data_IF_774529720347
#
_entry.id   IF_774529720347
#
_cell.length_a   1.000
_cell.length_b   1.000
_cell.length_c   1.000
_cell.angle_alpha   90.00
_cell.angle_beta   90.00
_cell.angle_gamma   90.00
#
_symmetry.space_group_name_H-M   'P 1'
#
loop_
_entity.id
_entity.type
_entity.pdbx_description
1 polymer ?
#
# COMPACT_ATOMS: atom_id res chain seq x y z
N UNK A 1 -3.87 1.47 12.22
CA UNK A 1 -3.58 2.74 11.22
C UNK A 1 -4.29 2.19 9.95
N UNK A 2 -5.32 2.92 9.09
CA UNK A 2 -5.52 2.67 7.92
C UNK A 2 -4.33 3.44 7.01
N UNK A 3 -3.85 2.79 5.80
CA UNK A 3 -3.38 3.29 4.94
C UNK A 3 -3.88 3.38 3.67
N UNK A 4 -3.70 4.40 2.72
CA UNK A 4 -4.05 4.58 1.35
C UNK A 4 -2.86 4.91 0.53
N UNK A 5 -2.33 4.18 -0.24
CA UNK A 5 -1.05 4.40 -1.37
C UNK A 5 -1.61 5.22 -2.42
N UNK A 6 -1.62 6.20 -3.31
CA UNK A 6 -2.05 6.43 -4.48
C UNK A 6 -0.75 6.55 -5.32
N UNK A 7 -1.72 5.62 -6.35
CA UNK A 7 -0.56 5.14 -7.55
C UNK A 7 -0.61 3.60 -7.83
N UNK A 8 0.03 3.53 -9.44
CA UNK A 8 -0.22 2.03 -9.70
C UNK A 8 0.85 1.65 -10.59
N UNK A 9 2.45 2.26 -9.98
CA UNK A 9 3.51 1.72 -10.50
C UNK A 9 4.36 0.79 -9.75
N UNK A 10 5.34 0.26 -10.19
CA UNK A 10 6.26 -0.99 -9.53
C UNK A 10 6.54 -0.32 -7.81
N UNK A 11 7.07 1.22 -7.95
CA UNK A 11 7.35 1.95 -6.61
C UNK A 11 6.50 1.97 -5.28
N UNK A 12 5.14 1.64 -5.82
CA UNK A 12 3.93 2.34 -5.00
C UNK A 12 3.66 0.64 -4.86
N UNK A 13 3.61 -0.53 -5.27
CA UNK A 13 3.38 -1.47 -4.84
C UNK A 13 4.79 -2.42 -3.85
N UNK A 14 6.25 -1.58 -4.19
CA UNK A 14 7.14 -1.95 -3.22
C UNK A 14 7.11 -1.42 -1.93
N UNK A 15 6.47 -0.24 -1.56
CA UNK A 15 5.68 0.17 -0.40
C UNK A 15 4.47 -0.03 0.22
N UNK A 16 3.87 -1.01 -0.52
CA UNK A 16 2.20 -1.48 -0.10
C UNK A 16 2.71 -2.63 0.61
N UNK A 17 3.84 -3.31 0.04
CA UNK A 17 4.83 -4.60 0.28
C UNK A 17 4.96 -4.43 1.54
N UNK A 18 6.01 -3.37 1.91
CA UNK A 18 6.42 -3.34 3.37
C UNK A 18 5.40 -2.27 3.98
N UNK A 19 4.59 -1.55 3.51
CA UNK A 19 3.64 -0.60 4.81
C UNK A 19 2.93 -2.12 5.34
N UNK A 20 2.29 -3.18 4.68
CA UNK A 20 1.59 -4.17 5.07
C UNK A 20 2.44 -5.31 6.10
N UNK A 21 3.98 -4.94 6.06
CA UNK A 21 4.65 -5.94 7.27
C UNK A 21 4.80 -4.93 8.86
N UNK A 22 4.17 -3.72 8.54
CA UNK A 22 3.93 -3.27 9.90
C UNK A 22 3.07 -3.76 10.96
N UNK A 23 3.57 -4.00 11.88
CA UNK A 23 2.19 -4.18 13.02
C UNK A 23 1.06 -2.85 13.75
N UNK A 24 1.32 -1.81 13.17
CA UNK A 24 0.54 -0.48 13.06
C UNK A 24 -0.58 -0.53 12.03
N UNK A 25 -0.54 -1.42 10.93
CA UNK A 25 -1.07 -1.22 9.80
C UNK A 25 -2.21 -2.10 9.80
N UNK A 26 -3.64 -1.86 9.96
CA UNK A 26 -4.78 -2.44 9.92
C UNK A 26 -5.35 -3.03 8.82
N UNK A 27 -5.65 -1.50 7.94
CA UNK A 27 -6.04 -1.83 6.52
C UNK A 27 -4.78 -0.73 5.71
N UNK A 28 -4.51 -2.02 4.42
CA UNK A 28 -4.22 -1.22 3.24
C UNK A 28 -4.92 -0.94 2.27
N UNK A 29 -4.74 0.01 1.28
CA UNK A 29 -5.15 0.60 0.55
C UNK A 29 -4.42 0.66 -0.85
N UNK A 30 -4.81 0.45 -1.94
CA UNK A 30 -4.07 1.30 -3.04
C UNK A 30 -4.99 1.58 -4.13
N UNK A 31 -4.97 2.79 -4.76
CA UNK A 31 -5.82 3.11 -5.66
C UNK A 31 -5.07 4.02 -6.92
N UNK A 32 -5.43 3.87 -7.86
CA UNK A 32 -5.71 2.58 -8.60
C UNK A 32 -5.34 1.52 -8.53
N UNK A 33 -3.93 1.54 -8.11
CA UNK A 33 -3.74 -0.11 -7.94
C UNK A 33 -3.14 -0.40 -9.69
N UNK A 34 -2.22 -1.15 -9.10
CA UNK A 34 -1.90 -2.08 -10.31
C UNK A 34 -3.00 -2.86 -11.31
N UNK A 35 -3.56 -3.20 -12.33
CA UNK A 35 -4.42 -4.07 -12.82
C UNK A 35 -3.70 -5.76 -12.35
#
# INVERSE_FOLDING_TARGET
MNVLILGSGGREHAFAYKVNQSPLCNNLYVAPGNS
#
